data_IF_768116566011
#
_entry.id   IF_768116566011
#
_cell.length_a   1.000
_cell.length_b   1.000
_cell.length_c   1.000
_cell.angle_alpha   90.00
_cell.angle_beta   90.00
_cell.angle_gamma   90.00
#
_symmetry.space_group_name_H-M   'P 1'
#
loop_
_entity.id
_entity.type
_entity.pdbx_description
1 polymer ?
#
# COMPACT_ATOMS: atom_id res chain seq x y z
N UNK A 1 7.25 7.39 8.61
CA UNK A 1 6.91 6.34 9.46
C UNK A 1 5.37 6.08 9.31
N UNK A 2 5.41 4.53 9.49
CA UNK A 2 4.06 4.19 9.75
C UNK A 2 2.98 4.39 11.07
N UNK A 3 2.40 4.69 11.04
CA UNK A 3 1.69 4.86 12.27
C UNK A 3 0.59 3.39 12.13
N UNK A 4 0.35 3.57 13.16
CA UNK A 4 -1.12 2.44 13.75
C UNK A 4 -1.63 2.97 14.65
N UNK A 5 -2.72 2.54 14.55
CA UNK A 5 -4.40 2.89 15.53
C UNK A 5 -4.05 2.35 17.24
N UNK A 6 -3.78 2.91 17.87
CA UNK A 6 -4.16 2.34 19.28
C UNK A 6 -5.34 3.38 20.52
N UNK A 7 -5.74 2.13 20.93
CA UNK A 7 -6.99 2.90 22.28
C UNK A 7 -6.46 2.56 23.39
N UNK A 8 -6.19 3.73 23.86
CA UNK A 8 -5.86 4.44 25.42
C UNK A 8 -7.13 3.37 26.34
N UNK A 9 -5.88 2.50 26.94
CA UNK A 9 -6.65 1.30 28.21
C UNK A 9 -6.12 2.04 29.73
N UNK A 10 -5.57 2.93 29.94
CA UNK A 10 -5.34 3.41 31.06
C UNK A 10 -6.65 4.29 31.32
N UNK A 11 -6.89 4.25 33.08
CA UNK A 11 -7.52 4.78 33.71
C UNK A 11 -7.35 6.87 33.68
N UNK A 12 -5.96 6.89 33.66
CA UNK A 12 -5.76 8.36 32.98
C UNK A 12 -6.04 8.91 31.59
N UNK A 13 -5.68 10.12 31.66
CA UNK A 13 -6.15 10.95 30.45
C UNK A 13 -4.38 10.83 29.79
N UNK A 14 -4.18 10.91 28.86
CA UNK A 14 -3.02 10.85 27.85
C UNK A 14 -2.64 12.40 27.30
N UNK A 15 -1.49 13.54 27.40
CA UNK A 15 -1.31 13.95 26.55
C UNK A 15 -0.27 13.55 25.67
N UNK A 16 -0.68 14.03 24.45
CA UNK A 16 0.37 13.20 23.25
C UNK A 16 0.69 14.39 22.37
N UNK A 17 0.07 14.22 21.34
CA UNK A 17 0.15 15.16 20.07
C UNK A 17 -0.30 16.69 20.79
N UNK A 18 0.00 17.29 21.62
CA UNK A 18 -0.93 18.73 22.12
C UNK A 18 -2.40 17.84 22.59
N UNK A 19 -2.63 17.00 22.15
CA UNK A 19 -4.28 16.62 22.55
C UNK A 19 -4.32 15.50 23.79
N UNK A 20 -5.18 15.72 24.53
CA UNK A 20 -5.35 15.20 25.34
C UNK A 20 -6.65 13.78 25.06
N UNK A 21 -6.60 12.55 25.57
CA UNK A 21 -6.82 11.32 25.48
C UNK A 21 -7.22 10.95 26.49
N UNK A 22 -8.39 10.22 26.79
CA UNK A 22 -8.64 9.58 27.84
C UNK A 22 -9.31 8.03 27.11
N UNK A 23 -9.79 7.50 28.48
CA UNK A 23 -9.97 5.95 28.15
C UNK A 23 -10.79 5.48 26.89
N UNK A 24 -10.57 4.69 26.16
CA UNK A 24 -11.48 4.14 25.09
C UNK A 24 -10.98 4.93 23.72
N UNK A 25 -10.12 5.98 23.52
CA UNK A 25 -9.54 7.61 23.00
C UNK A 25 -9.04 6.47 22.25
N UNK A 26 -8.99 6.71 20.33
CA UNK A 26 -8.22 5.71 19.54
C UNK A 26 -7.29 6.99 19.38
N UNK A 27 -5.99 6.97 18.99
CA UNK A 27 -4.90 7.88 18.78
C UNK A 27 -3.79 7.13 17.62
N UNK A 28 -3.63 7.62 16.85
CA UNK A 28 -2.51 7.04 15.92
C UNK A 28 -1.13 7.73 16.26
N UNK A 29 -0.34 6.27 16.46
CA UNK A 29 0.81 6.12 17.12
C UNK A 29 2.24 5.82 16.21
N UNK A 30 3.56 5.89 16.41
CA UNK A 30 4.98 5.33 15.47
C UNK A 30 4.80 3.97 16.76
N UNK A 31 5.83 3.83 15.84
CA UNK A 31 6.43 2.82 17.08
C UNK A 31 7.11 3.05 18.03
N UNK A 32 8.17 4.48 17.69
CA UNK A 32 8.65 4.79 18.90
C UNK A 32 7.75 5.71 19.16
N UNK A 33 6.72 6.21 19.53
CA UNK A 33 5.39 6.76 20.59
C UNK A 33 5.02 5.69 21.00
N UNK A 34 4.73 4.97 20.30
CA UNK A 34 3.92 3.62 21.05
C UNK A 34 4.80 3.29 22.08
N UNK A 35 6.00 2.71 22.05
CA UNK A 35 6.96 2.71 22.89
C UNK A 35 7.10 3.64 24.37
N UNK A 36 6.92 4.61 23.85
CA UNK A 36 7.16 5.79 25.42
C UNK A 36 5.66 5.55 26.30
N UNK A 37 4.31 5.44 25.67
CA UNK A 37 3.19 5.37 26.18
C UNK A 37 2.46 3.66 26.54
N UNK A 38 3.61 2.70 25.80
CA UNK A 38 3.02 1.07 25.65
C UNK A 38 1.83 0.95 27.29
N UNK A 39 2.12 0.96 28.21
CA UNK A 39 1.56 0.69 29.19
C UNK A 39 0.08 1.50 29.51
N UNK A 40 0.02 2.32 28.72
CA UNK A 40 -1.58 2.95 29.00
C UNK A 40 -2.06 2.75 27.30
N UNK A 41 -1.81 2.00 26.27
CA UNK A 41 -2.31 2.10 25.21
C UNK A 41 -1.74 0.61 24.64
N UNK A 42 -3.30 -0.07 23.88
CA UNK A 42 -3.18 -1.19 22.97
C UNK A 42 -3.45 -0.87 21.61
N UNK A 43 -2.60 -1.72 21.06
CA UNK A 43 -3.09 -2.08 19.59
C UNK A 43 -4.20 -1.77 19.21
N UNK A 44 -5.59 -1.16 17.94
CA UNK A 44 -6.30 -1.60 17.74
C UNK A 44 -6.02 -2.92 16.57
N UNK A 45 -6.01 -4.02 16.84
CA UNK A 45 -5.89 -5.11 16.16
C UNK A 45 -6.48 -5.02 14.72
N UNK A 46 -8.37 -4.93 15.31
CA UNK A 46 -9.31 -4.77 13.78
C UNK A 46 -8.51 -3.63 13.16
N UNK A 47 -8.40 -2.69 13.46
CA UNK A 47 -7.82 -1.68 12.26
C UNK A 47 -6.76 -2.05 11.56
N UNK A 48 -5.21 -2.94 12.88
CA UNK A 48 -4.24 -2.77 12.23
C UNK A 48 -4.32 -3.90 10.73
N UNK A 49 -5.32 -4.81 11.07
CA UNK A 49 -5.61 -6.15 10.17
C UNK A 49 -6.25 -5.33 8.88
N UNK A 50 -7.38 -4.36 8.87
CA UNK A 50 -8.15 -3.75 8.00
C UNK A 50 -7.15 -3.12 7.40
N UNK A 51 -5.85 -2.16 7.52
CA UNK A 51 -5.21 -1.64 7.13
C UNK A 51 -4.54 -2.68 6.34
N UNK A 52 -3.85 -3.21 6.74
CA UNK A 52 -3.04 -4.72 6.00
C UNK A 52 -3.79 -5.06 5.26
N UNK A 53 -5.02 -5.31 4.95
CA UNK A 53 -5.76 -6.02 3.81
C UNK A 53 -6.11 -4.73 2.83
N UNK A 54 -6.23 -3.79 2.77
CA UNK A 54 -6.36 -2.61 2.52
C UNK A 54 -5.02 -2.19 1.32
N UNK A 55 -3.61 -2.19 2.19
CA UNK A 55 -2.29 -2.31 1.75
C UNK A 55 -2.36 -3.29 0.88
N UNK A 56 -2.73 -4.65 1.09
CA UNK A 56 -2.60 -5.60 0.38
C UNK A 56 -3.63 -5.80 -1.02
N UNK A 57 -4.65 -5.15 -1.12
CA UNK A 57 -5.45 -4.81 -2.09
C UNK A 57 -4.38 -4.07 -3.14
N UNK A 58 -4.54 -2.49 -2.80
CA UNK A 58 -4.18 -1.54 -3.23
C UNK A 58 -2.69 -2.04 -4.06
N UNK A 59 -1.58 -2.85 -3.23
CA UNK A 59 -0.79 -3.94 -3.93
C UNK A 59 -0.23 -4.36 -5.08
N UNK A 60 -2.03 -5.18 -4.74
CA UNK A 60 -2.37 -6.19 -6.06
C UNK A 60 -3.02 -5.15 -7.14
N UNK A 61 -3.93 -4.16 -6.60
CA UNK A 61 -4.32 -3.49 -7.93
C UNK A 61 -2.78 -3.05 -8.94
N UNK A 62 -1.71 -2.45 -8.07
CA UNK A 62 -1.15 -2.04 -8.29
C UNK A 62 -0.11 -2.87 -9.57
N UNK A 63 0.30 -3.90 -8.84
CA UNK A 63 0.92 -4.84 -9.61
C UNK A 63 -0.09 -5.49 -10.94
N UNK A 64 -1.62 -5.84 -11.41
CA UNK A 64 -2.50 -5.57 -12.04
C UNK A 64 -2.16 -5.18 -12.81
N UNK A 65 -2.17 -3.48 -12.94
CA UNK A 65 -1.75 -2.36 -13.63
C UNK A 65 -0.65 -2.84 -14.39
N UNK A 66 0.45 -3.01 -13.89
CA UNK A 66 1.97 -3.30 -13.92
C UNK A 66 2.04 -3.88 -15.03
N UNK A 67 1.29 -5.41 -14.53
CA UNK A 67 1.06 -6.38 -15.76
C UNK A 67 0.70 -6.04 -17.07
N UNK A 68 -0.76 -5.51 -16.91
CA UNK A 68 -1.05 -5.32 -18.07
C UNK A 68 -0.81 -4.33 -18.73
N UNK A 69 0.09 -3.29 -18.46
CA UNK A 69 0.93 -2.62 -19.67
C UNK A 69 2.08 -2.77 -19.82
N UNK A 70 2.64 -4.00 -18.75
CA UNK A 70 3.89 -4.71 -20.06
C UNK A 70 3.36 -5.31 -21.36
N UNK A 71 2.16 -6.47 -20.37
CA UNK A 71 1.38 -7.18 -21.68
C UNK A 71 1.05 -6.16 -23.09
N UNK A 72 0.54 -4.89 -22.85
CA UNK A 72 -0.11 -3.69 -23.63
C UNK A 72 1.40 -3.21 -24.91
N UNK A 73 2.20 -3.01 -23.68
CA UNK A 73 4.16 -3.11 -24.43
C UNK A 73 4.11 -4.05 -25.52
N UNK A 74 4.41 -5.35 -24.72
CA UNK A 74 4.89 -6.37 -25.55
C UNK A 74 4.06 -7.01 -26.88
N UNK A 75 2.51 -6.70 -27.17
CA UNK A 75 1.62 -6.64 -28.21
C UNK A 75 2.40 -5.94 -28.46
N UNK A 76 1.81 -4.45 -28.61
CA UNK A 76 2.66 -3.68 -29.55
C UNK A 76 3.91 -3.97 -30.23
N UNK A 77 4.87 -4.39 -29.83
CA UNK A 77 6.44 -4.89 -30.14
C UNK A 77 5.72 -5.81 -31.27
N UNK A 78 5.73 -6.69 -31.05
CA UNK A 78 5.26 -8.01 -31.18
C UNK A 78 4.54 -7.43 -32.87
N UNK A 79 3.88 -6.77 -32.93
CA UNK A 79 3.13 -5.84 -33.95
C UNK A 79 3.45 -5.75 -34.82
N UNK A 80 4.77 -4.32 -34.28
CA UNK A 80 5.67 -4.00 -35.15
C UNK A 80 6.54 -4.47 -35.59
N UNK A 81 6.86 -5.86 -35.20
CA UNK A 81 8.49 -6.53 -35.46
C UNK A 81 7.11 -7.42 -36.68
N UNK A 82 6.09 -8.05 -36.40
CA UNK A 82 5.31 -8.51 -37.71
C UNK A 82 5.36 -7.64 -38.93
N UNK A 83 4.76 -6.77 -38.71
CA UNK A 83 4.52 -5.38 -39.97
C UNK A 83 6.52 -4.92 -40.34
N UNK A 84 7.19 -5.33 -39.86
CA UNK A 84 8.74 -4.88 -40.24
C UNK A 84 8.61 -6.33 -41.06
N UNK A 85 8.53 -7.31 -40.49
CA UNK A 85 8.91 -8.94 -41.13
C UNK A 85 8.33 -8.96 -42.67
N UNK A 86 7.45 -8.45 -42.38
CA UNK A 86 6.32 -8.44 -44.09
C UNK A 86 6.65 -7.35 -44.89
N UNK A 87 6.73 -6.77 -44.73
CA UNK A 87 7.77 -5.61 -45.82
C UNK A 87 8.90 -5.81 -46.46
N UNK A 88 10.02 -6.53 -45.97
CA UNK A 88 11.02 -7.22 -45.86
C UNK A 88 10.70 -8.24 -47.00
N UNK A 89 9.89 -9.28 -46.82
CA UNK A 89 9.74 -10.19 -47.92
C UNK A 89 8.77 -9.90 -49.13
N UNK A 90 8.73 -8.86 -49.00
CA UNK A 90 7.48 -8.41 -50.77
C UNK A 90 9.52 -7.48 -51.05
N UNK A 91 9.94 -6.88 -50.93
CA UNK A 91 11.22 -6.11 -51.22
C UNK A 91 11.73 -7.68 -52.16
N UNK A 92 11.77 -8.65 -51.81
CA UNK A 92 13.28 -9.69 -51.81
C UNK A 92 12.85 -10.73 -53.14
N UNK A 93 11.49 -10.05 -54.12
CA UNK A 93 10.88 -11.08 -55.33
C UNK A 93 10.94 -10.09 -56.75
N UNK A 94 12.08 -8.84 -56.67
CA UNK A 94 12.12 -8.46 -58.31
C UNK A 94 13.32 -9.30 -59.03
#
# INVERSE_FOLDING_TARGET
>A
MNKKLYVVIGTMAILHNGNRYEQGAKIELTDEEYAQISLYVKLDEAEDEKRKQAEAEAEKARLAAEEKARLAAEEKARKEAEKANKNNKDEGKE
#
